data_IF_850178477853
#
_entry.id   IF_850178477853
#
_cell.length_a   1.000
_cell.length_b   1.000
_cell.length_c   1.000
_cell.angle_alpha   90.00
_cell.angle_beta   90.00
_cell.angle_gamma   90.00
#
_symmetry.space_group_name_H-M   'P 1'
#
loop_
_entity.id
_entity.type
_entity.pdbx_description
1 polymer ?
#
# COMPACT_ATOMS: atom_id res chain seq x y z
N UNK A 1 18.44 -24.61 -9.50
CA UNK A 1 18.16 -23.42 -10.63
C UNK A 1 18.21 -22.30 -9.19
N UNK A 2 18.85 -21.18 -9.45
CA UNK A 2 18.50 -20.00 -8.41
C UNK A 2 17.57 -19.85 -7.73
N UNK A 3 16.18 -20.26 -8.17
CA UNK A 3 14.55 -20.42 -7.17
C UNK A 3 15.23 -21.33 -6.07
N UNK A 4 15.68 -21.78 -5.97
CA UNK A 4 15.86 -22.37 -4.69
C UNK A 4 17.11 -22.03 -3.42
N UNK A 5 17.63 -20.60 -3.88
CA UNK A 5 18.99 -20.09 -3.31
C UNK A 5 18.38 -18.25 -2.59
N UNK A 6 17.58 -18.10 -3.70
CA UNK A 6 17.20 -16.56 -3.30
C UNK A 6 15.70 -16.56 -3.27
N UNK A 7 14.70 -15.87 -2.63
CA UNK A 7 13.95 -14.76 -2.08
C UNK A 7 13.33 -14.04 -3.42
N UNK A 8 12.37 -14.48 -3.86
CA UNK A 8 12.00 -13.38 -4.96
C UNK A 8 10.66 -12.82 -4.85
N UNK A 9 10.64 -11.28 -4.79
CA UNK A 9 9.46 -9.85 -4.36
C UNK A 9 9.13 -9.07 -5.72
N UNK A 10 7.64 -8.85 -6.05
CA UNK A 10 7.98 -8.29 -7.53
C UNK A 10 6.85 -7.02 -6.92
N UNK A 11 6.70 -5.90 -7.52
CA UNK A 11 5.32 -5.23 -7.89
C UNK A 11 4.55 -5.57 -9.04
N UNK A 12 3.50 -5.55 -8.62
CA UNK A 12 2.41 -5.89 -9.58
C UNK A 12 0.97 -5.13 -9.66
N UNK A 13 0.61 -5.06 -10.54
CA UNK A 13 -0.32 -4.37 -10.97
C UNK A 13 -1.67 -5.60 -11.19
N UNK A 14 -2.63 -5.28 -10.40
CA UNK A 14 -3.93 -5.90 -9.64
C UNK A 14 -4.95 -6.26 -11.19
N UNK A 15 -5.10 -7.68 -11.22
CA UNK A 15 -6.24 -7.82 -12.19
C UNK A 15 -5.90 -8.11 -13.64
N UNK A 16 -4.23 -8.37 -13.41
CA UNK A 16 -3.59 -8.71 -14.63
C UNK A 16 -3.58 -10.22 -14.59
N UNK A 17 -2.95 -10.93 -13.63
CA UNK A 17 -2.78 -12.28 -13.46
C UNK A 17 -3.72 -13.17 -12.65
N UNK A 18 -3.96 -14.30 -13.27
CA UNK A 18 -5.16 -15.54 -12.83
C UNK A 18 -4.08 -16.26 -12.00
N UNK A 19 -4.95 -17.31 -11.08
CA UNK A 19 -4.51 -18.45 -10.17
C UNK A 19 -3.56 -19.01 -10.63
N UNK A 20 -3.44 -19.57 -11.85
CA UNK A 20 -2.27 -20.51 -12.20
C UNK A 20 -1.35 -19.57 -12.23
N UNK A 21 -0.64 -18.00 -12.71
CA UNK A 21 0.25 -17.35 -12.50
C UNK A 21 1.10 -17.21 -11.16
N UNK A 22 0.05 -16.64 -10.25
CA UNK A 22 0.46 -16.76 -8.45
C UNK A 22 0.69 -18.23 -8.22
N UNK A 23 0.64 -19.53 -8.81
CA UNK A 23 0.97 -20.76 -7.89
C UNK A 23 2.24 -21.16 -9.19
N UNK A 24 2.56 -20.82 -9.85
CA UNK A 24 3.62 -20.26 -10.51
C UNK A 24 4.90 -19.80 -10.25
N UNK A 25 4.15 -18.69 -9.65
CA UNK A 25 5.00 -17.46 -8.90
C UNK A 25 6.02 -18.22 -8.12
N UNK A 26 4.57 -18.94 -6.83
CA UNK A 26 5.08 -19.36 -6.08
C UNK A 26 5.93 -20.56 -5.69
N UNK A 27 5.69 -21.06 -6.69
CA UNK A 27 6.65 -22.23 -7.30
C UNK A 27 7.91 -21.31 -7.76
N UNK A 28 8.24 -20.91 -8.13
CA UNK A 28 9.74 -20.33 -8.94
C UNK A 28 9.54 -19.41 -7.23
N UNK A 29 9.79 -19.70 -6.10
CA UNK A 29 10.22 -18.82 -4.75
C UNK A 29 10.23 -17.49 -4.99
N UNK A 30 8.78 -16.93 -5.41
CA UNK A 30 8.59 -15.53 -4.73
C UNK A 30 7.39 -15.76 -3.56
N UNK A 31 8.01 -15.12 -2.65
CA UNK A 31 7.11 -14.37 -1.73
C UNK A 31 6.22 -13.39 -1.61
N UNK A 32 6.82 -12.36 -1.66
CA UNK A 32 6.62 -11.29 -1.39
C UNK A 32 6.24 -10.29 -2.96
N UNK A 33 4.89 -10.05 -2.55
CA UNK A 33 4.16 -9.60 -3.90
C UNK A 33 3.50 -7.96 -3.38
N UNK A 34 3.90 -6.63 -3.93
CA UNK A 34 3.25 -5.40 -3.59
C UNK A 34 2.25 -5.05 -4.79
N UNK A 35 1.51 -5.00 -4.46
CA UNK A 35 -0.07 -4.39 -4.73
C UNK A 35 -0.42 -2.31 -4.44
N UNK A 36 0.32 -2.00 -5.66
CA UNK A 36 -0.82 -0.45 -5.25
C UNK A 36 -1.96 -0.58 -5.28
N UNK A 37 -2.39 0.05 -4.36
CA UNK A 37 -4.00 0.62 -4.36
C UNK A 37 -4.76 1.80 -4.58
N UNK A 38 -3.50 2.34 -4.23
CA UNK A 38 -3.34 3.99 -3.86
C UNK A 38 -4.44 4.85 -3.14
N UNK A 39 -6.05 4.36 -4.04
CA UNK A 39 -7.10 5.07 -3.27
C UNK A 39 -8.25 4.16 -3.51
N UNK A 40 -9.24 4.08 -2.31
CA UNK A 40 -10.34 2.97 -2.88
C UNK A 40 -11.10 4.19 -3.82
N UNK A 41 -11.24 5.41 -3.95
CA UNK A 41 -12.04 5.88 -4.93
C UNK A 41 -11.62 5.93 -6.39
N UNK A 42 -12.92 5.71 -6.80
CA UNK A 42 -12.53 4.98 -8.49
C UNK A 42 -12.03 6.50 -9.48
N UNK A 43 -12.65 7.84 -8.84
CA UNK A 43 -12.71 9.27 -9.22
C UNK A 43 -11.14 9.26 -9.15
N UNK A 44 -10.38 9.27 -8.13
CA UNK A 44 -8.58 8.89 -7.83
C UNK A 44 -8.22 8.47 -9.13
N UNK A 45 -8.45 7.29 -9.03
CA UNK A 45 -7.53 6.19 -9.53
C UNK A 45 -7.81 6.42 -11.07
N UNK A 46 -8.86 6.89 -11.65
CA UNK A 46 -9.06 7.40 -13.23
C UNK A 46 -8.49 8.70 -13.27
N UNK A 47 -8.18 9.85 -12.11
CA UNK A 47 -7.62 10.96 -12.64
C UNK A 47 -5.83 10.64 -12.34
N UNK A 48 -5.26 9.88 -12.02
CA UNK A 48 -4.08 9.07 -11.38
C UNK A 48 -3.24 8.44 -12.96
N UNK A 49 -4.78 7.58 -13.78
CA UNK A 49 -4.14 6.69 -14.30
C UNK A 49 -4.02 5.62 -14.46
N UNK A 50 -4.73 5.03 -13.09
CA UNK A 50 -4.89 3.96 -12.38
C UNK A 50 -5.81 2.56 -13.25
N UNK A 51 -5.40 1.82 -13.77
CA UNK A 51 -6.45 0.75 -14.29
C UNK A 51 -6.78 -0.06 -13.33
N UNK A 52 -7.74 -0.71 -13.32
CA UNK A 52 -8.37 -1.11 -12.37
C UNK A 52 -9.68 -0.84 -11.41
N UNK A 53 -10.22 -2.25 -10.82
CA UNK A 53 -10.93 -1.47 -9.66
C UNK A 53 -10.55 -1.81 -8.47
N UNK A 54 -11.14 -1.15 -7.33
CA UNK A 54 -10.94 -2.33 -6.08
C UNK A 54 -11.64 -3.40 -5.70
N UNK A 55 -12.35 -4.61 -6.73
CA UNK A 55 -12.67 -5.18 -6.13
C UNK A 55 -11.91 -6.18 -7.04
N UNK A 56 -10.80 -5.91 -7.95
CA UNK A 56 -9.68 -6.58 -8.71
C UNK A 56 -8.38 -6.61 -7.98
N UNK A 57 -8.49 -5.65 -6.88
CA UNK A 57 -7.17 -5.47 -5.67
C UNK A 57 -7.40 -6.93 -5.04
N UNK A 58 -8.61 -6.77 -4.69
CA UNK A 58 -8.87 -7.56 -3.71
C UNK A 58 -8.91 -9.33 -4.11
N UNK A 59 -9.67 -9.47 -5.06
CA UNK A 59 -9.40 -10.58 -6.12
C UNK A 59 -7.69 -11.28 -6.10
N UNK A 60 -6.80 -10.05 -6.62
CA UNK A 60 -5.73 -10.26 -6.80
C UNK A 60 -5.25 -10.67 -5.94
N UNK A 61 -5.60 -10.13 -4.87
CA UNK A 61 -4.32 -10.33 -3.32
C UNK A 61 -4.93 -11.79 -2.87
N UNK A 62 -5.99 -11.98 -3.04
CA UNK A 62 -6.98 -13.69 -1.99
C UNK A 62 -6.15 -14.44 -3.22
N UNK A 63 -5.82 -13.81 -4.68
CA UNK A 63 -4.96 -15.19 -5.43
C UNK A 63 -3.64 -15.67 -4.82
N UNK A 64 -2.88 -14.57 -4.88
CA UNK A 64 -1.81 -14.27 -4.01
C UNK A 64 -1.59 -14.99 -3.06
N UNK A 65 -2.34 -15.03 -2.46
CA UNK A 65 -2.67 -15.43 -0.61
C UNK A 65 -2.61 -17.10 -1.02
N UNK A 66 -3.48 -17.41 -1.99
CA UNK A 66 -4.00 -19.08 -1.57
C UNK A 66 -2.94 -19.58 -2.09
N UNK A 67 -2.10 -18.92 -3.32
CA UNK A 67 -0.80 -19.59 -3.75
C UNK A 67 0.27 -19.55 -2.60
N UNK A 68 -0.42 -18.77 -1.51
CA UNK A 68 1.41 -19.11 -0.41
C UNK A 68 2.09 -17.93 -0.39
N UNK A 69 1.97 -17.18 -1.35
CA UNK A 69 2.81 -15.63 -1.15
C UNK A 69 2.16 -14.72 -0.10
N UNK A 70 2.86 -13.62 0.21
CA UNK A 70 2.52 -12.56 0.87
C UNK A 70 2.47 -11.00 0.45
N UNK A 71 1.21 -11.02 0.15
CA UNK A 71 0.46 -9.79 -0.27
C UNK A 71 0.54 -8.70 0.40
N UNK A 72 1.66 -7.57 0.00
CA UNK A 72 1.93 -6.05 0.67
C UNK A 72 1.06 -4.92 0.14
N UNK A 73 0.16 -4.56 0.52
CA UNK A 73 -0.61 -2.91 -0.16
C UNK A 73 -0.07 -2.01 0.41
N UNK A 74 0.08 -0.97 -0.94
CA UNK A 74 0.99 0.34 -0.84
C UNK A 74 -0.69 1.16 -1.00
N UNK A 75 -1.03 1.95 -0.13
CA UNK A 75 -2.22 2.98 -0.53
C UNK A 75 -1.70 4.86 0.04
N UNK A 76 -2.58 5.31 -0.33
CA UNK A 76 -2.29 6.65 -0.58
C UNK A 76 -2.86 7.82 -0.19
N UNK A 77 -2.60 8.93 0.79
CA UNK A 77 -4.24 9.60 1.17
C UNK A 77 -3.54 11.22 0.89
N UNK A 78 -4.07 12.40 0.89
CA UNK A 78 -3.88 13.55 0.35
C UNK A 78 -3.84 14.20 -0.74
N UNK A 79 -4.78 13.77 -1.77
CA UNK A 79 -4.74 14.56 -3.02
C UNK A 79 -5.29 15.31 -2.94
N UNK A 80 -4.73 16.64 -3.73
CA UNK A 80 -5.59 17.87 -3.83
C UNK A 80 -7.21 17.70 -4.14
N UNK A 81 -7.59 16.93 -4.77
CA UNK A 81 -9.53 16.58 -5.05
C UNK A 81 -9.69 15.60 -4.30
N UNK A 82 -9.23 15.00 -3.10
CA UNK A 82 -9.43 14.02 -2.32
C UNK A 82 -10.38 14.48 -1.34
N UNK A 83 -11.69 14.17 -1.32
CA UNK A 83 -12.83 14.54 0.08
C UNK A 83 -12.12 13.93 1.43
N UNK A 84 -12.49 14.09 2.39
CA UNK A 84 -12.62 13.27 3.52
C UNK A 84 -13.06 12.03 3.50
N UNK A 85 -14.48 11.98 2.90
CA UNK A 85 -15.21 10.46 2.48
C UNK A 85 -13.98 9.69 1.64
N UNK A 86 -13.49 9.83 0.82
CA UNK A 86 -13.25 8.99 -0.36
C UNK A 86 -11.47 8.90 0.82
N UNK A 87 -10.65 10.04 1.25
CA UNK A 87 -9.48 9.22 1.93
C UNK A 87 -9.79 8.32 3.04
N UNK A 88 -11.02 8.41 3.90
CA UNK A 88 -11.69 7.80 4.37
C UNK A 88 -12.15 6.56 4.49
N UNK A 89 -12.90 6.20 3.32
CA UNK A 89 -13.16 4.64 2.39
C UNK A 89 -11.41 4.14 1.93
N UNK A 90 -10.42 4.79 1.64
CA UNK A 90 -9.02 4.00 1.37
C UNK A 90 -8.80 3.15 2.56
N UNK A 91 -8.63 4.16 3.67
CA UNK A 91 -7.92 3.31 5.11
C UNK A 91 -9.10 2.34 5.31
N UNK A 92 -10.29 3.09 5.61
CA UNK A 92 -11.21 1.27 5.53
C UNK A 92 -11.33 0.17 4.90
N UNK A 93 -11.23 0.28 3.51
CA UNK A 93 -10.44 -0.89 2.47
C UNK A 93 -9.36 -1.48 2.53
N UNK A 94 -8.34 -0.50 3.12
CA UNK A 94 -7.04 -1.39 3.48
C UNK A 94 -7.15 -1.91 5.05
N UNK A 95 -8.18 -1.61 5.82
CA UNK A 95 -8.38 -1.99 7.02
C UNK A 95 -8.99 -3.33 6.89
N UNK A 96 -10.20 -3.13 6.11
CA UNK A 96 -11.28 -4.39 5.83
C UNK A 96 -9.79 -5.88 4.89
N UNK A 97 -8.86 -5.50 4.28
CA UNK A 97 -8.17 -6.55 3.67
C UNK A 97 -7.28 -6.91 4.78
N UNK A 98 -7.12 -6.06 5.35
CA UNK A 98 -5.76 -6.49 7.01
C UNK A 98 -6.92 -7.67 7.57
N UNK A 99 -7.81 -7.16 7.97
CA UNK A 99 -8.66 -8.30 8.84
C UNK A 99 -8.93 -9.26 8.42
N UNK A 100 -9.30 -9.53 7.51
CA UNK A 100 -9.80 -10.65 6.83
C UNK A 100 -8.46 -11.72 6.31
N UNK A 101 -7.62 -11.04 6.58
CA UNK A 101 -6.20 -11.83 6.06
C UNK A 101 -5.70 -11.78 4.70
N UNK A 102 -6.40 -10.96 3.97
CA UNK A 102 -5.86 -11.44 2.45
C UNK A 102 -4.44 -10.77 2.18
N UNK A 103 -4.23 -9.51 3.07
CA UNK A 103 -2.96 -8.63 3.14
C UNK A 103 -1.73 -9.19 4.41
N UNK A 104 -0.78 -9.06 4.41
CA UNK A 104 0.21 -9.94 5.46
C UNK A 104 1.14 -8.82 6.02
N UNK A 105 0.85 -7.73 4.92
CA UNK A 105 1.91 -6.03 5.27
C UNK A 105 1.23 -4.95 4.35
N UNK A 106 1.39 -3.37 5.24
CA UNK A 106 0.62 -2.75 4.50
C UNK A 106 1.81 -1.40 4.77
N UNK A 107 1.45 -0.50 3.58
CA UNK A 107 2.27 0.97 3.59
C UNK A 107 1.20 1.71 3.57
N UNK A 108 0.90 3.25 4.39
CA UNK A 108 0.17 4.09 3.92
C UNK A 108 1.00 5.04 3.78
N UNK A 109 0.76 6.23 3.28
CA UNK A 109 1.72 7.57 3.28
C UNK A 109 0.84 8.72 2.61
N UNK A 110 1.33 9.64 2.97
CA UNK A 110 0.62 11.06 2.30
C UNK A 110 1.21 11.12 0.53
N UNK A 111 0.22 11.77 -0.02
CA UNK A 111 0.94 11.98 -1.28
C UNK A 111 2.21 12.86 -1.42
N UNK A 112 2.69 13.04 -2.04
CA UNK A 112 4.03 13.73 -2.57
C UNK A 112 4.37 13.96 -4.20
N UNK A 113 3.58 14.97 -4.64
CA UNK A 113 4.46 15.23 -5.93
C UNK A 113 5.76 15.56 -6.51
N UNK A 114 6.04 14.16 -6.55
CA UNK A 114 7.43 14.49 -7.12
C UNK A 114 7.84 15.22 -8.30
N UNK A 115 8.75 15.94 -8.27
CA UNK A 115 9.19 16.25 -9.40
C UNK A 115 9.38 15.85 -10.55
N UNK A 116 8.92 16.11 -12.03
CA UNK A 116 8.58 15.68 -13.17
C UNK A 116 7.57 14.33 -13.02
N UNK A 117 6.38 14.44 -12.26
CA UNK A 117 5.23 13.80 -12.14
C UNK A 117 4.40 14.50 -13.05
N UNK A 118 3.23 14.15 -13.64
CA UNK A 118 1.96 15.16 -13.91
C UNK A 118 1.46 15.76 -12.57
N UNK A 119 1.51 14.72 -11.79
CA UNK A 119 0.89 15.51 -10.43
C UNK A 119 1.55 16.22 -10.31
N UNK A 120 2.97 16.45 -10.12
CA UNK A 120 3.78 17.99 -9.72
C UNK A 120 3.68 19.10 -10.32
N UNK A 121 3.57 18.83 -11.71
CA UNK A 121 2.75 19.73 -13.21
C UNK A 121 1.93 20.37 -12.89
N UNK A 122 0.76 19.77 -12.32
CA UNK A 122 -0.68 19.89 -12.26
C UNK A 122 -0.74 20.85 -10.74
N UNK A 123 0.09 20.48 -10.00
CA UNK A 123 -0.06 20.93 -8.77
C UNK A 123 1.05 22.71 -8.78
N UNK A 124 2.05 22.42 -9.59
CA UNK A 124 2.75 23.70 -9.96
C UNK A 124 1.42 24.84 -10.34
N UNK A 125 1.31 24.20 -11.85
CA UNK A 125 0.17 24.83 -12.23
C UNK A 125 -1.36 25.85 -11.51
N UNK A 126 -1.52 25.10 -10.40
CA UNK A 126 -2.87 25.49 -9.91
C UNK A 126 -2.29 25.93 -8.54
N UNK A 127 -1.17 26.47 -8.34
CA UNK A 127 -0.36 26.48 -6.86
C UNK A 127 -0.84 25.68 -5.57
N UNK A 128 -0.83 24.67 -5.71
CA UNK A 128 -1.57 23.63 -4.85
C UNK A 128 0.47 23.85 -4.18
N UNK A 129 1.00 23.77 -4.83
CA UNK A 129 2.66 23.31 -3.79
C UNK A 129 2.26 24.62 -2.49
N UNK A 130 2.49 23.46 -1.28
CA UNK A 130 3.27 24.93 -0.11
C UNK A 130 4.52 24.91 0.05
N UNK A 131 5.44 24.65 -1.12
CA UNK A 131 7.10 24.53 -0.40
C UNK A 131 7.40 23.76 -2.33
N UNK A 132 8.45 24.16 -2.37
CA UNK A 132 9.29 24.02 -3.81
C UNK A 132 10.78 23.53 -2.94
N UNK A 133 11.20 23.31 -1.51
CA UNK A 133 12.48 23.28 -0.58
C UNK A 133 12.42 21.51 -1.23
N UNK A 134 12.95 20.73 -1.63
CA UNK A 134 13.10 19.63 -1.80
C UNK A 134 13.66 18.64 -0.67
N UNK A 135 14.37 19.33 0.48
CA UNK A 135 14.34 18.52 1.42
C UNK A 135 13.13 17.82 2.30
N UNK A 136 12.30 18.65 1.94
CA UNK A 136 10.74 18.77 2.66
C UNK A 136 10.10 17.30 1.87
N UNK A 137 9.90 16.86 0.74
CA UNK A 137 9.70 15.52 -0.12
C UNK A 137 9.72 14.48 0.55
N UNK A 138 10.26 13.96 1.67
CA UNK A 138 10.16 12.95 2.25
C UNK A 138 8.99 12.29 3.28
N UNK A 139 7.62 12.28 3.18
CA UNK A 139 6.62 12.21 3.53
C UNK A 139 6.09 12.48 4.87
N UNK A 140 6.70 13.63 5.69
CA UNK A 140 6.63 13.48 6.90
C UNK A 140 5.58 14.41 6.95
N UNK A 141 5.61 15.26 6.32
CA UNK A 141 4.00 16.27 6.30
C UNK A 141 3.86 16.70 5.05
N UNK A 142 2.33 16.89 4.70
CA UNK A 142 1.71 17.29 3.38
C UNK A 142 2.03 18.51 2.87
N UNK A 143 3.03 18.56 1.84
CA UNK A 143 3.52 19.64 1.19
C UNK A 143 2.78 19.83 -0.12
N UNK A 144 1.28 19.74 -0.01
CA UNK A 144 0.28 20.07 -1.20
C UNK A 144 -0.73 20.96 -0.36
N UNK A 145 -1.58 21.56 -0.82
CA UNK A 145 -3.32 22.29 -0.79
C UNK A 145 -3.58 20.72 -0.99
N UNK A 146 -4.81 20.47 0.18
CA UNK A 146 -5.84 19.03 0.31
C UNK A 146 -6.91 19.99 0.99
N UNK A 147 -8.08 19.11 0.95
CA UNK A 147 -9.28 19.87 1.41
C UNK A 147 -9.29 19.53 2.69
N UNK A 148 -8.90 18.21 3.13
CA UNK A 148 -8.72 17.60 4.32
C UNK A 148 -7.00 18.84 4.86
N UNK A 149 -7.61 19.11 6.65
CA UNK A 149 -6.59 19.83 7.51
C UNK A 149 -5.34 18.62 7.27
N UNK A 150 -3.56 19.56 7.67
CA UNK A 150 -2.48 19.03 7.25
C UNK A 150 -2.60 17.77 8.77
N UNK A 151 -2.88 18.18 10.15
CA UNK A 151 -3.25 17.33 11.17
C UNK A 151 -4.13 16.25 10.80
N UNK A 152 -4.97 16.09 10.30
CA UNK A 152 -6.23 15.01 9.95
C UNK A 152 -5.68 14.28 9.19
N UNK A 153 -4.93 14.84 7.76
CA UNK A 153 -4.29 13.73 7.25
C UNK A 153 -3.39 13.26 7.31
N UNK A 154 -2.80 13.76 8.74
CA UNK A 154 -1.58 12.92 9.05
C UNK A 154 -2.42 11.64 10.41
N UNK A 155 -3.28 12.43 10.98
CA UNK A 155 -3.77 11.35 12.22
C UNK A 155 -4.69 10.21 11.15
N UNK A 156 -4.94 10.09 9.88
CA UNK A 156 -5.86 9.33 9.48
C UNK A 156 -4.43 7.94 8.75
N UNK A 157 -3.37 8.52 8.46
CA UNK A 157 -2.35 8.08 7.76
C UNK A 157 -1.66 7.32 8.96
N UNK A 158 -1.07 7.80 10.07
CA UNK A 158 -1.18 7.17 11.19
C UNK A 158 -1.55 6.30 11.87
N UNK A 159 -3.26 6.93 12.22
CA UNK A 159 -4.18 5.80 12.40
C UNK A 159 -4.24 4.53 12.09
N UNK A 160 -3.97 4.25 10.53
CA UNK A 160 -4.17 3.06 9.92
C UNK A 160 -2.66 2.05 10.80
N UNK A 161 -1.39 2.21 10.99
CA UNK A 161 -0.54 2.02 11.59
C UNK A 161 -0.66 0.89 13.06
N UNK A 162 -1.74 2.39 13.88
CA UNK A 162 -2.32 1.61 15.21
C UNK A 162 -3.36 0.63 14.81
N UNK A 163 -4.23 0.92 14.23
CA UNK A 163 -5.22 0.19 14.20
C UNK A 163 -4.87 -1.50 13.58
N UNK A 164 -3.80 -1.90 13.79
CA UNK A 164 -3.52 -3.30 12.72
C UNK A 164 -2.58 -4.06 14.10
N UNK A 165 -2.65 -3.82 14.98
CA UNK A 165 -1.77 -4.64 16.12
C UNK A 165 -3.00 -5.02 16.63
N UNK A 166 -3.80 -5.80 16.49
CA UNK A 166 -4.70 -6.23 17.12
C UNK A 166 -4.47 -7.55 17.56
N UNK A 167 -4.72 -8.37 18.99
CA UNK A 167 -4.01 -10.13 18.52
C UNK A 167 -3.92 -11.26 18.17
N UNK A 168 -5.31 -10.54 17.06
CA UNK A 168 -5.37 -11.72 16.18
C UNK A 168 -4.49 -11.56 15.05
N UNK A 169 -4.12 -10.41 14.65
CA UNK A 169 -2.82 -10.41 13.83
C UNK A 169 -1.40 -10.90 14.22
N UNK A 170 -1.47 -10.60 15.60
CA UNK A 170 -0.28 -10.85 16.60
C UNK A 170 -0.40 -12.42 16.33
N UNK A 171 -1.60 -12.84 16.45
CA UNK A 171 -1.37 -14.56 16.83
C UNK A 171 -1.51 -14.82 15.03
N UNK A 172 -1.84 -14.51 14.48
CA UNK A 172 -1.57 -15.08 12.66
C UNK A 172 0.11 -14.54 12.24
N UNK A 173 0.47 -13.57 12.78
CA UNK A 173 1.97 -13.48 12.48
C UNK A 173 2.69 -14.48 12.75
N UNK A 174 3.18 -14.84 14.67
CA UNK A 174 3.06 -15.83 15.30
C UNK A 174 2.99 -17.50 14.28
N UNK A 175 1.88 -17.74 13.74
CA UNK A 175 1.92 -19.22 13.13
C UNK A 175 1.89 -19.20 11.39
N UNK A 176 2.72 -17.75 10.85
CA UNK A 176 2.99 -17.82 10.30
C UNK A 176 4.55 -17.89 9.90
N UNK A 177 5.08 -17.89 11.18
CA UNK A 177 6.67 -18.24 11.10
C UNK A 177 7.16 -19.16 10.87
N UNK A 178 8.13 -19.75 9.77
CA UNK A 178 8.16 -20.75 8.88
C UNK A 178 9.70 -21.00 9.46
N UNK A 179 10.60 -20.11 9.79
CA UNK A 179 12.02 -20.33 10.78
C UNK A 179 12.92 -19.61 11.93
N UNK A 180 13.50 -20.01 12.28
CA UNK A 180 13.82 -18.76 13.17
C UNK A 180 14.63 -17.65 13.55
N UNK A 181 14.93 -17.59 11.94
CA UNK A 181 15.56 -16.18 11.20
C UNK A 181 14.44 -15.60 10.83
N UNK A 182 13.61 -15.92 11.09
CA UNK A 182 12.27 -15.00 10.71
C UNK A 182 11.94 -14.00 12.03
N UNK A 183 12.27 -14.70 13.04
CA UNK A 183 11.85 -14.04 13.84
C UNK A 183 13.02 -13.21 14.59
N UNK A 184 14.02 -13.37 14.29
CA UNK A 184 15.04 -12.04 14.15
C UNK A 184 14.87 -10.74 12.80
N UNK A 185 14.51 -11.12 11.94
CA UNK A 185 14.02 -10.72 10.78
C UNK A 185 12.60 -9.53 10.99
N UNK A 186 11.77 -10.15 12.31
CA UNK A 186 10.52 -9.38 12.59
C UNK A 186 10.95 -7.91 13.14
N UNK A 187 11.68 -7.85 13.86
CA UNK A 187 12.44 -6.79 14.53
C UNK A 187 12.47 -5.57 13.80
N UNK A 188 13.18 -5.75 12.63
CA UNK A 188 13.61 -4.79 11.25
C UNK A 188 12.40 -4.51 10.94
N UNK A 189 10.94 -4.97 10.59
CA UNK A 189 10.12 -4.91 9.95
C UNK A 189 9.08 -3.79 10.70
N UNK A 190 9.22 -3.64 11.70
CA UNK A 190 8.22 -2.89 12.72
C UNK A 190 8.77 -1.86 13.03
N UNK A 191 9.92 -0.87 12.43
CA UNK A 191 10.34 0.13 12.80
C UNK A 191 10.11 0.33 11.84
N UNK A 192 8.89 1.21 11.22
CA UNK A 192 9.00 2.90 10.28
C UNK A 192 8.01 3.91 10.97
#
# INVERSE_FOLDING_TARGET
>A
GYHRRVVLGCNMIPGVLDQEHYDLMAAANFRFVLFGLESAAESTLRRINKCGKARDIEASMAMAKKAGLEPHVTCMVGYPWETRAEAQATIDLTRRLFDRGVIDTLQATIVIPYPGTPLFKECREKGWLKTEDWDRYDMREPIMKTELPDAELMALTRGIYTSFLTPRFILRKLLAIRSWAEVGGMEREIVV
#
